data_IF_242580681367
#
_entry.id   IF_242580681367
#
_cell.length_a   1.000
_cell.length_b   1.000
_cell.length_c   1.000
_cell.angle_alpha   90.00
_cell.angle_beta   90.00
_cell.angle_gamma   90.00
#
_symmetry.space_group_name_H-M   'P 1'
#
loop_
_entity.id
_entity.type
_entity.pdbx_description
1 polymer ?
#
# COMPACT_ATOMS: atom_id res chain seq x y z
N UNK A 1 4.66 -15.36 17.30
CA UNK A 1 4.13 -14.08 16.89
C UNK A 1 3.47 -13.75 15.48
N UNK A 2 4.46 -14.26 14.99
CA UNK A 2 4.52 -13.90 13.46
C UNK A 2 3.15 -14.93 12.86
N UNK A 3 2.98 -16.21 13.22
CA UNK A 3 1.72 -16.71 12.83
C UNK A 3 0.46 -16.34 13.31
N UNK A 4 0.18 -15.65 14.41
CA UNK A 4 -0.43 -15.11 15.29
C UNK A 4 -1.12 -13.86 13.95
N UNK A 5 -0.22 -13.10 13.53
CA UNK A 5 -0.65 -11.88 12.53
C UNK A 5 -0.97 -12.75 11.15
N UNK A 6 -0.18 -13.86 11.06
CA UNK A 6 -0.55 -14.31 9.54
C UNK A 6 -2.08 -15.13 9.74
N UNK A 7 -2.39 -15.90 10.70
CA UNK A 7 -3.51 -16.50 10.83
C UNK A 7 -4.79 -15.49 11.01
N UNK A 8 -4.68 -14.26 11.68
CA UNK A 8 -5.30 -13.14 12.03
C UNK A 8 -5.93 -12.25 10.40
N UNK A 9 -4.68 -12.28 10.01
CA UNK A 9 -4.98 -11.46 8.65
C UNK A 9 -5.89 -12.41 7.56
N UNK A 10 -5.26 -13.57 7.39
CA UNK A 10 -6.19 -14.97 6.68
C UNK A 10 -7.69 -14.64 7.13
N UNK A 11 -8.02 -14.97 8.08
CA UNK A 11 -9.50 -15.36 8.88
C UNK A 11 -9.93 -13.80 8.08
N UNK A 12 -9.45 -12.98 8.57
CA UNK A 12 -10.21 -11.52 8.14
C UNK A 12 -10.73 -11.07 6.54
N UNK A 13 -9.43 -11.73 6.15
CA UNK A 13 -9.43 -11.48 4.36
C UNK A 13 -10.28 -12.87 3.94
N UNK A 14 -10.18 -13.88 4.64
CA UNK A 14 -11.57 -14.97 3.87
C UNK A 14 -13.20 -14.69 4.54
N UNK A 15 -13.32 -13.94 5.63
CA UNK A 15 -14.55 -13.38 5.70
C UNK A 15 -15.16 -12.67 4.91
N UNK A 16 -14.17 -11.45 4.49
CA UNK A 16 -14.24 -10.42 3.95
C UNK A 16 -14.75 -11.08 2.18
N UNK A 17 -13.97 -11.63 1.73
CA UNK A 17 -14.13 -12.21 0.54
C UNK A 17 -15.32 -13.23 0.47
N UNK A 18 -15.61 -13.65 1.33
CA UNK A 18 -17.08 -14.60 1.38
C UNK A 18 -18.68 -13.10 1.41
N UNK A 19 -18.22 -12.00 1.79
CA UNK A 19 -18.86 -10.98 1.43
C UNK A 19 -19.44 -10.58 0.02
N UNK A 20 -20.62 -10.12 -0.33
CA UNK A 20 -20.96 -9.45 -1.87
C UNK A 20 -20.74 -8.09 -1.39
N UNK A 21 -19.41 -7.99 -1.57
CA UNK A 21 -18.72 -6.38 -1.64
C UNK A 21 -18.11 -6.42 -3.26
N UNK A 22 -19.26 -5.07 -3.60
CA UNK A 22 -18.52 -4.63 -5.02
C UNK A 22 -16.82 -4.66 -4.72
N UNK A 23 -16.10 -4.84 -5.87
CA UNK A 23 -14.52 -4.93 -5.51
C UNK A 23 -13.55 -3.68 -4.78
N UNK A 24 -14.16 -2.66 -5.35
CA UNK A 24 -13.59 -1.07 -4.65
C UNK A 24 -14.13 -1.30 -2.78
N UNK A 25 -15.22 -1.65 -2.92
CA UNK A 25 -15.50 -1.94 -1.30
C UNK A 25 -14.81 -2.93 -0.64
N UNK A 26 -14.78 -3.89 -1.16
CA UNK A 26 -13.86 -5.17 -0.62
C UNK A 26 -12.54 -4.99 -0.55
N UNK A 27 -11.65 -4.26 -1.51
CA UNK A 27 -10.00 -3.80 -1.33
C UNK A 27 -10.16 -2.60 -0.14
N UNK A 28 -11.53 -1.70 -0.35
CA UNK A 28 -11.16 -0.63 1.16
C UNK A 28 -11.25 -1.38 2.00
N UNK A 29 -12.17 -2.77 2.70
CA UNK A 29 -12.45 -3.07 3.45
C UNK A 29 -11.14 -3.90 3.91
N UNK A 30 -10.67 -4.45 2.90
CA UNK A 30 -9.14 -5.49 3.21
C UNK A 30 -8.12 -4.37 3.52
N UNK A 31 -8.16 -3.29 3.42
CA UNK A 31 -7.41 -2.10 3.71
C UNK A 31 -7.56 -1.62 5.04
N UNK A 32 -8.47 -1.50 5.14
CA UNK A 32 -9.01 -0.93 6.51
C UNK A 32 -9.35 -1.73 7.80
N UNK A 33 -9.45 -3.20 7.46
CA UNK A 33 -9.36 -4.11 8.58
C UNK A 33 -8.23 -5.46 8.37
N UNK A 34 -8.37 -5.63 7.63
CA UNK A 34 -7.15 -7.17 7.28
C UNK A 34 -5.55 -6.73 7.38
N UNK A 35 -5.73 -5.67 6.31
CA UNK A 35 -3.88 -4.94 6.56
C UNK A 35 -3.49 -3.87 7.57
N UNK A 36 -4.67 -3.41 8.57
CA UNK A 36 -4.37 -3.38 9.64
C UNK A 36 -3.98 -3.86 10.83
N UNK A 37 -4.17 -5.04 11.01
CA UNK A 37 -3.90 -6.02 12.04
C UNK A 37 -2.36 -6.13 12.52
N UNK A 38 -1.35 -5.76 11.24
CA UNK A 38 0.15 -5.40 11.70
C UNK A 38 0.91 -4.28 12.36
N UNK A 39 -0.16 -2.95 12.06
CA UNK A 39 0.47 -2.26 12.11
C UNK A 39 0.51 -1.89 13.73
N UNK A 40 -0.20 -2.60 14.52
CA UNK A 40 0.56 -2.50 16.30
C UNK A 40 1.58 -3.26 16.67
N UNK A 41 2.17 -4.34 15.63
CA UNK A 41 3.44 -4.95 15.97
C UNK A 41 4.21 -4.39 14.93
N UNK A 42 4.11 -3.95 14.09
CA UNK A 42 5.58 -2.86 13.22
C UNK A 42 5.77 -2.10 14.67
N UNK A 43 7.63 -2.25 14.64
CA UNK A 43 8.33 -1.55 15.00
C UNK A 43 8.70 -2.25 16.93
N UNK A 44 7.73 -3.15 17.33
CA UNK A 44 7.48 -3.60 18.46
C UNK A 44 8.01 -4.98 18.51
N UNK A 45 7.81 -5.95 17.50
CA UNK A 45 8.11 -6.85 17.35
C UNK A 45 9.17 -7.20 15.86
N UNK A 46 10.15 -7.92 16.28
CA UNK A 46 11.12 -7.72 15.41
C UNK A 46 10.90 -8.34 14.25
N UNK A 47 10.09 -8.15 12.86
CA UNK A 47 10.05 -8.38 11.50
C UNK A 47 10.64 -7.97 10.39
N UNK A 48 11.34 -8.96 9.93
CA UNK A 48 11.96 -8.80 8.85
C UNK A 48 11.64 -8.54 7.22
N UNK A 49 11.65 -7.48 6.34
CA UNK A 49 11.21 -7.74 5.15
C UNK A 49 10.53 -8.71 4.44
N UNK A 50 11.39 -9.83 4.63
CA UNK A 50 10.80 -10.65 3.82
C UNK A 50 9.31 -11.51 4.12
N UNK A 51 9.19 -10.94 6.11
CA UNK A 51 8.11 -11.65 6.72
C UNK A 51 6.79 -10.85 6.08
N UNK A 52 7.08 -9.68 5.75
CA UNK A 52 5.81 -8.45 5.26
C UNK A 52 5.62 -8.94 3.77
N UNK A 53 6.66 -9.63 3.00
CA UNK A 53 6.75 -10.15 1.30
C UNK A 53 5.61 -11.33 1.24
N UNK A 54 6.05 -12.16 2.65
CA UNK A 54 5.41 -13.52 2.69
C UNK A 54 3.83 -13.69 2.96
N UNK A 55 3.32 -12.25 3.99
CA UNK A 55 2.25 -12.02 4.25
C UNK A 55 1.55 -11.94 3.28
N UNK A 56 1.75 -10.58 2.68
CA UNK A 56 1.42 -10.23 1.36
C UNK A 56 1.24 -11.07 0.23
N UNK A 57 1.89 -12.29 0.11
CA UNK A 57 1.55 -13.21 -1.14
C UNK A 57 0.41 -13.99 -0.42
N UNK A 58 0.61 -14.38 1.02
CA UNK A 58 -0.54 -14.81 1.30
C UNK A 58 -2.09 -14.54 0.76
N UNK A 59 -1.96 -12.78 1.23
CA UNK A 59 -3.32 -12.39 0.78
C UNK A 59 -3.65 -12.19 -0.25
N UNK A 60 -2.30 -12.17 -1.48
CA UNK A 60 -2.78 -12.04 -2.65
C UNK A 60 -3.10 -14.11 -3.10
N UNK A 61 -3.12 -14.89 -2.31
CA UNK A 61 -3.10 -16.22 -2.70
C UNK A 61 -4.56 -16.26 -2.23
N UNK A 62 -5.23 -16.03 -0.91
CA UNK A 62 -6.47 -15.60 -0.90
C UNK A 62 -7.38 -15.13 -1.84
N UNK A 63 -7.07 -13.55 -2.51
CA UNK A 63 -7.94 -13.38 -3.49
C UNK A 63 -7.42 -13.98 -4.80
N UNK A 64 -6.81 -14.52 -5.16
CA UNK A 64 -7.06 -15.76 -6.23
C UNK A 64 -8.22 -16.97 -6.16
N UNK A 65 -7.66 -17.43 -4.94
CA UNK A 65 -8.59 -18.61 -4.76
C UNK A 65 -9.86 -18.22 -4.86
N UNK A 66 -10.54 -17.04 -4.08
CA UNK A 66 -12.22 -17.04 -4.37
C UNK A 66 -12.69 -16.31 -5.90
N UNK A 67 -11.44 -15.69 -6.71
CA UNK A 67 -11.14 -15.18 -7.68
C UNK A 67 -11.37 -13.16 -7.81
N UNK A 68 -11.28 -12.88 -6.71
CA UNK A 68 -11.32 -11.25 -6.68
C UNK A 68 -10.07 -10.85 -7.37
N UNK A 69 -9.24 -11.65 -7.36
CA UNK A 69 -7.77 -11.09 -8.46
C UNK A 69 -7.63 -12.48 -9.36
N UNK A 70 -7.34 -12.31 -10.68
CA UNK A 70 -7.17 -12.82 -11.30
C UNK A 70 -5.57 -12.93 -11.63
N UNK A 71 -5.10 -14.54 -11.58
CA UNK A 71 -3.51 -14.79 -11.51
C UNK A 71 -2.86 -14.12 -12.97
N UNK A 72 -2.71 -14.23 -14.16
CA UNK A 72 -2.50 -12.99 -14.93
C UNK A 72 -2.65 -11.81 -14.76
N UNK A 73 -3.59 -11.24 -13.60
CA UNK A 73 -3.30 -9.58 -13.75
C UNK A 73 -2.26 -9.36 -12.93
N UNK A 74 -1.42 -8.31 -13.51
CA UNK A 74 -0.57 -7.17 -13.54
C UNK A 74 -0.51 -6.69 -11.70
N UNK A 75 0.26 -7.54 -10.96
CA UNK A 75 0.45 -7.46 -9.62
C UNK A 75 1.01 -6.04 -9.23
N UNK A 76 1.41 -5.07 -9.67
CA UNK A 76 1.88 -3.58 -9.54
C UNK A 76 0.73 -2.94 -9.54
N UNK A 77 -0.20 -2.94 -10.44
CA UNK A 77 -0.93 -2.48 -10.54
C UNK A 77 -2.37 -2.73 -9.53
N UNK A 78 -2.20 -4.01 -9.00
CA UNK A 78 -2.96 -4.16 -7.82
C UNK A 78 -2.49 -3.22 -6.77
N UNK A 79 -1.26 -3.09 -6.42
CA UNK A 79 -1.17 -1.77 -5.26
C UNK A 79 -1.23 -0.30 -5.82
N UNK A 80 -1.28 0.10 -6.83
CA UNK A 80 -1.68 1.26 -7.69
C UNK A 80 -3.12 1.94 -7.20
N UNK A 81 -2.63 3.18 -6.48
CA UNK A 81 -3.91 3.90 -6.10
C UNK A 81 -5.32 4.15 -7.41
N UNK A 82 -6.17 3.56 -7.21
CA UNK A 82 -7.13 3.78 -8.45
C UNK A 82 -7.82 5.11 -8.89
N UNK A 83 -7.56 6.36 -8.15
CA UNK A 83 -7.44 7.11 -9.09
C UNK A 83 -6.07 7.70 -10.64
N UNK A 84 -5.50 6.25 -10.09
CA UNK A 84 -3.91 6.03 -11.06
C UNK A 84 -3.96 5.04 -11.91
N UNK A 85 -5.10 4.51 -12.38
CA UNK A 85 -5.67 3.16 -12.53
C UNK A 85 -5.41 1.76 -12.33
N UNK A 86 -4.70 1.87 -11.01
CA UNK A 86 -5.10 0.57 -9.74
C UNK A 86 -5.93 0.15 -9.41
N UNK A 87 -6.16 -0.72 -8.39
CA UNK A 87 -6.77 -1.46 -7.99
C UNK A 87 -6.79 -1.10 -6.54
N UNK A 88 -6.11 -0.43 -5.95
CA UNK A 88 -6.06 0.06 -4.73
C UNK A 88 -6.02 -0.56 -3.13
N UNK A 89 -5.18 -1.71 -3.19
CA UNK A 89 -4.90 -2.91 -2.80
C UNK A 89 -3.64 -1.83 -1.46
N UNK A 90 -3.31 -2.24 -0.66
CA UNK A 90 -2.10 -1.85 0.24
C UNK A 90 -1.06 -2.63 0.23
N UNK A 91 0.07 -2.66 -0.28
CA UNK A 91 0.85 -3.08 0.03
C UNK A 91 1.76 -3.45 1.34
N UNK A 92 1.82 -4.09 2.07
CA UNK A 92 2.12 -4.56 3.01
C UNK A 92 3.72 -4.08 3.48
N UNK A 93 4.51 -4.32 2.74
CA UNK A 93 5.73 -4.13 2.27
C UNK A 93 6.25 -2.33 2.62
N UNK A 94 5.28 -2.13 1.82
CA UNK A 94 5.05 -0.68 1.55
C UNK A 94 4.84 -0.12 2.89
N UNK A 95 3.67 -0.51 3.63
CA UNK A 95 3.20 0.59 4.76
C UNK A 95 4.04 -0.36 5.98
N UNK A 96 4.52 -1.11 6.00
CA UNK A 96 6.20 -1.57 7.05
C UNK A 96 6.91 -0.55 6.86
N UNK A 97 7.93 -0.46 5.75
CA UNK A 97 8.63 0.68 5.65
C UNK A 97 8.10 2.29 5.70
N UNK A 98 7.37 2.40 5.71
CA UNK A 98 6.59 3.96 5.70
C UNK A 98 6.21 3.95 7.58
N UNK A 99 5.47 3.39 8.07
CA UNK A 99 5.95 3.09 9.49
C UNK A 99 6.74 3.37 10.29
N UNK A 100 7.86 2.00 10.14
CA UNK A 100 9.23 2.33 10.40
C UNK A 100 10.18 3.57 10.25
N UNK A 101 9.80 4.35 8.95
CA UNK A 101 10.56 5.32 9.22
C UNK A 101 9.80 6.34 9.83
N UNK A 102 8.62 6.34 9.96
CA UNK A 102 8.07 7.12 10.75
C UNK A 102 8.33 7.11 12.43
N UNK A 103 8.33 5.83 12.61
CA UNK A 103 8.78 5.79 13.83
C UNK A 103 10.20 6.05 13.99
N UNK A 104 11.29 5.70 13.78
CA UNK A 104 11.90 5.92 13.48
C UNK A 104 12.35 7.71 13.83
N UNK A 105 12.36 8.56 12.66
CA UNK A 105 12.57 9.59 12.48
C UNK A 105 11.75 10.29 13.40
N UNK A 106 10.51 9.99 14.22
CA UNK A 106 10.06 10.60 15.38
C UNK A 106 10.51 10.58 17.25
N UNK A 107 11.43 9.49 16.94
CA UNK A 107 12.19 9.14 18.11
C UNK A 107 13.86 9.56 17.96
N UNK A 108 14.16 9.76 16.79
CA UNK A 108 15.50 10.77 16.49
C UNK A 108 15.08 11.64 16.58
N UNK A 109 13.71 12.78 16.21
CA UNK A 109 13.59 14.07 16.28
C UNK A 109 13.53 14.67 18.01
N UNK A 110 13.40 13.52 18.48
CA UNK A 110 12.80 14.16 19.67
C UNK A 110 14.12 12.96 21.16
N UNK A 111 15.16 12.54 20.39
CA UNK A 111 15.93 12.13 21.78
C UNK A 111 17.23 12.47 22.27
N UNK A 112 17.39 13.74 21.90
CA UNK A 112 17.50 14.82 23.11
C UNK A 112 16.87 15.27 23.99
N UNK A 113 15.39 15.35 23.54
CA UNK A 113 14.25 15.59 24.91
C UNK A 113 13.74 14.70 25.57
N UNK A 114 13.89 13.27 25.14
CA UNK A 114 13.30 12.19 25.85
C UNK A 114 14.62 11.18 26.17
N UNK A 115 14.66 11.35 27.63
CA UNK A 115 15.57 10.08 28.18
C UNK A 115 15.37 8.88 27.87
N UNK A 116 13.90 8.14 27.83
CA UNK A 116 13.32 7.44 27.29
C UNK A 116 13.26 6.94 26.16
N UNK A 117 13.10 7.90 25.42
CA UNK A 117 12.89 7.63 23.62
C UNK A 117 15.10 7.38 23.09
N UNK A 118 15.67 8.39 23.77
CA UNK A 118 16.74 7.61 23.76
C UNK A 118 17.43 6.24 23.99
N UNK A 119 16.98 6.16 25.08
CA UNK A 119 17.49 4.79 25.41
C UNK A 119 16.68 3.27 24.16
N UNK A 120 15.68 3.73 23.89
CA UNK A 120 14.78 2.86 22.96
C UNK A 120 16.00 2.96 21.62
N UNK A 121 16.16 4.31 21.32
CA UNK A 121 16.60 3.87 19.66
C UNK A 121 17.85 3.24 19.80
N UNK A 122 18.91 3.73 21.36
CA UNK A 122 20.09 2.85 21.39
C UNK A 122 19.51 1.31 21.46
N UNK A 123 18.65 1.20 22.27
CA UNK A 123 18.41 -0.30 22.22
C UNK A 123 17.97 -1.05 20.53
N UNK A 124 17.23 -0.15 19.36
CA UNK A 124 17.32 -0.98 18.19
C UNK A 124 18.72 -0.83 17.48
N UNK A 125 19.64 0.18 17.75
CA UNK A 125 21.16 0.32 17.18
C UNK A 125 21.92 -0.95 17.69
N UNK A 126 21.57 -1.14 18.81
CA UNK A 126 22.18 -2.55 20.04
C UNK A 126 21.96 -3.94 18.79
N UNK A 127 20.68 -3.71 18.64
CA UNK A 127 20.18 -5.22 18.34
C UNK A 127 19.78 -5.29 16.91
N UNK A 128 20.31 -4.26 15.94
CA UNK A 128 20.77 -4.52 14.58
C UNK A 128 19.67 -4.64 13.92
N UNK A 129 18.22 -3.59 14.86
CA UNK A 129 17.17 -4.16 14.32
C UNK A 129 16.84 -3.47 12.21
N UNK A 130 15.52 -4.26 11.79
CA UNK A 130 15.37 -3.36 10.33
C UNK A 130 14.79 -1.84 10.91
N UNK A 131 14.42 -1.70 12.03
CA UNK A 131 13.82 -0.29 11.96
C UNK A 131 14.87 0.77 12.55
N UNK A 132 16.18 0.42 12.69
CA UNK A 132 17.86 1.08 12.58
C UNK A 132 17.98 0.84 11.64
N UNK A 133 17.85 0.03 10.69
CA UNK A 133 18.33 -0.24 9.21
C UNK A 133 17.89 0.65 8.42
N UNK A 134 16.48 1.91 8.85
CA UNK A 134 15.55 1.83 7.51
C UNK A 134 15.93 2.56 6.88
N UNK A 135 16.61 3.48 6.86
CA UNK A 135 16.78 5.06 6.29
C UNK A 135 18.02 4.39 5.42
N UNK A 136 19.23 3.52 5.60
CA UNK A 136 20.03 3.23 4.63
C UNK A 136 18.95 1.54 3.44
N UNK A 137 18.37 0.87 4.38
CA UNK A 137 17.94 -0.02 3.43
C UNK A 137 16.59 0.97 2.37
N UNK A 138 16.07 2.07 2.93
CA UNK A 138 15.47 2.80 1.59
C UNK A 138 15.96 3.20 0.71
N UNK A 139 17.32 3.84 1.27
CA UNK A 139 18.07 4.83 0.35
C UNK A 139 18.63 3.64 -0.99
N UNK A 140 18.90 2.23 -0.56
CA UNK A 140 19.22 1.50 -1.74
C UNK A 140 18.16 1.13 -2.13
N UNK A 141 17.04 0.96 -1.86
CA UNK A 141 15.46 0.64 -2.35
C UNK A 141 15.31 1.32 -3.24
N UNK A 142 15.27 2.48 -2.90
CA UNK A 142 14.01 3.51 -3.78
C UNK A 142 15.16 4.39 -3.68
N UNK A 143 16.67 5.17 -3.56
CA UNK A 143 17.09 6.29 -3.72
C UNK A 143 17.04 7.01 -2.61
N UNK A 144 16.12 6.91 -1.52
CA UNK A 144 15.49 7.97 -0.48
C UNK A 144 16.40 9.06 -0.15
N UNK A 145 16.77 10.23 0.05
CA UNK A 145 17.32 10.91 0.54
C UNK A 145 16.96 11.69 1.58
N UNK A 146 17.12 11.41 2.91
CA UNK A 146 16.90 12.36 3.74
C UNK A 146 17.12 13.83 4.35
N UNK A 147 16.55 14.93 4.00
CA UNK A 147 17.27 16.12 4.60
C UNK A 147 16.96 16.56 5.83
N UNK A 148 17.83 17.00 6.41
CA UNK A 148 18.05 17.41 8.01
C UNK A 148 16.87 18.46 8.69
N UNK A 149 15.71 18.80 7.76
CA UNK A 149 15.68 20.11 8.17
C UNK A 149 14.22 19.53 6.93
N UNK A 150 13.63 18.66 6.67
CA UNK A 150 12.34 18.27 6.30
C UNK A 150 11.69 17.73 7.27
N UNK A 151 9.79 18.64 7.34
CA UNK A 151 8.89 17.81 7.85
C UNK A 151 9.02 16.45 7.65
N UNK A 152 8.56 15.63 8.83
CA UNK A 152 8.75 13.91 8.66
C UNK A 152 7.56 13.48 7.85
N UNK A 153 6.21 14.59 8.32
CA UNK A 153 5.02 13.98 6.74
C UNK A 153 5.61 14.35 5.36
N UNK A 154 6.12 15.22 4.95
CA UNK A 154 6.76 15.47 3.54
C UNK A 154 7.58 14.24 3.14
N UNK A 155 8.46 13.92 4.42
CA UNK A 155 9.07 12.66 3.97
C UNK A 155 8.50 11.39 3.55
N UNK A 156 7.97 11.22 4.27
CA UNK A 156 6.71 10.06 4.28
C UNK A 156 5.49 10.38 2.65
N UNK A 157 5.05 11.41 2.78
CA UNK A 157 4.93 11.45 1.22
C UNK A 157 5.45 11.51 0.02
N UNK A 158 7.25 11.84 0.18
CA UNK A 158 8.01 12.15 -0.52
C UNK A 158 8.34 9.95 -0.95
N UNK A 159 8.47 8.93 0.29
CA UNK A 159 8.66 7.64 0.07
C UNK A 159 7.06 6.80 -0.58
N UNK A 160 6.41 7.70 -0.14
CA UNK A 160 4.95 7.00 -1.04
C UNK A 160 5.33 6.96 -2.44
N UNK A 161 6.00 8.26 -2.79
CA UNK A 161 5.90 8.57 -4.65
C UNK A 161 7.00 7.70 -4.89
N UNK A 162 8.02 7.10 -4.22
CA UNK A 162 9.30 6.63 -4.57
C UNK A 162 8.45 5.77 -4.92
N UNK A 163 7.77 4.73 -3.54
CA UNK A 163 7.13 3.40 -3.84
C UNK A 163 5.65 3.30 -5.27
N UNK A 164 5.34 4.37 -5.43
CA UNK A 164 4.26 4.34 -6.52
C UNK A 164 5.07 4.02 -7.71
N UNK A 165 6.33 4.81 -7.57
CA UNK A 165 7.38 5.26 -9.24
C UNK A 165 8.11 3.79 -9.35
N UNK A 166 8.45 2.76 -8.10
CA UNK A 166 8.99 1.70 -8.41
C UNK A 166 8.09 0.77 -9.35
N UNK A 167 6.59 0.56 -9.06
CA UNK A 167 5.71 -0.26 -9.28
C UNK A 167 4.93 0.56 -10.76
N UNK A 168 5.22 1.85 -10.99
CA UNK A 168 5.84 2.27 -12.97
C UNK A 168 6.82 1.72 -13.22
N UNK A 169 8.18 1.91 -12.66
CA UNK A 169 9.01 0.95 -13.29
C UNK A 169 8.80 -0.65 -13.69
N UNK A 170 8.07 -1.01 -12.65
CA UNK A 170 7.60 -2.58 -12.80
C UNK A 170 6.27 -2.77 -14.33
N UNK A 171 5.60 -1.58 -14.10
CA UNK A 171 4.48 -2.20 -15.04
C UNK A 171 5.45 -1.23 -16.59
N UNK A 172 5.94 -0.55 -16.68
CA UNK A 172 7.24 -0.08 -18.37
C UNK A 172 7.35 -1.57 -18.61
N UNK A 173 8.14 -2.04 -17.98
CA UNK A 173 8.77 -3.22 -18.86
C UNK A 173 7.77 -4.42 -19.05
N UNK A 174 6.54 -4.30 -18.22
CA UNK A 174 5.89 -5.65 -18.57
C UNK A 174 4.87 -5.49 -20.39
N UNK A 175 4.78 -6.39 -21.12
CA UNK A 175 4.38 -6.19 -22.38
C UNK A 175 2.91 -5.60 -22.15
N UNK A 176 2.07 -6.11 -21.59
CA UNK A 176 0.46 -6.05 -21.51
C UNK A 176 -0.19 -4.60 -20.84
N UNK A 177 0.65 -4.07 -20.07
CA UNK A 177 0.13 -2.80 -19.37
C UNK A 177 0.91 -1.43 -19.54
N UNK A 178 2.04 -1.84 -20.24
CA UNK A 178 2.96 -0.53 -20.72
C UNK A 178 2.22 0.51 -21.58
N UNK A 179 1.72 -0.11 -22.42
CA UNK A 179 0.82 0.99 -23.64
C UNK A 179 -0.70 1.66 -22.84
N UNK A 180 -0.59 0.96 -21.64
CA UNK A 180 -1.94 1.96 -21.23
C UNK A 180 -1.47 2.99 -20.35
N UNK A 181 -0.11 2.75 -19.64
CA UNK A 181 0.07 3.73 -18.95
C UNK A 181 1.32 4.51 -19.20
N UNK A 182 1.99 4.17 -20.75
CA UNK A 182 2.27 5.34 -21.50
C UNK A 182 1.98 6.23 -22.12
N UNK A 183 0.14 5.87 -22.28
CA UNK A 183 -0.47 7.21 -22.60
C UNK A 183 -0.95 7.99 -21.61
N UNK A 184 -0.75 7.81 -20.23
CA UNK A 184 -0.65 8.71 -19.35
C UNK A 184 -0.36 9.54 -18.81
N UNK A 185 0.66 10.11 -19.54
CA UNK A 185 1.84 11.15 -19.73
C UNK A 185 1.23 12.48 -20.55
N UNK A 186 0.57 11.74 -21.60
CA UNK A 186 -0.03 12.81 -23.18
C UNK A 186 -1.28 13.45 -21.82
N UNK A 187 -0.87 14.90 -22.83
CA UNK A 187 -1.61 15.78 -21.14
C UNK A 187 -3.34 15.79 -22.14
N UNK A 188 -3.51 15.19 -22.90
CA UNK A 188 -4.99 15.02 -23.53
C UNK A 188 -5.63 13.88 -23.16
N UNK A 189 -5.28 13.16 -21.86
CA UNK A 189 -5.62 12.64 -21.09
C UNK A 189 -6.23 12.64 -20.11
N UNK A 190 -7.70 13.03 -20.14
CA UNK A 190 -8.06 12.93 -18.34
C UNK A 190 -8.10 12.01 -17.62
N UNK A 191 -7.26 11.83 -16.75
CA UNK A 191 -7.01 10.46 -16.02
C UNK A 191 -8.32 10.60 -14.85
N UNK A 192 -9.03 11.77 -14.36
CA UNK A 192 -9.78 11.58 -13.40
C UNK A 192 -11.04 11.11 -13.86
N UNK A 193 -11.23 11.29 -14.97
CA UNK A 193 -12.57 10.85 -15.85
C UNK A 193 -12.62 9.71 -16.13
N UNK A 194 -11.26 9.44 -16.90
CA UNK A 194 -10.90 7.92 -17.37
C UNK A 194 -11.13 6.73 -16.11
N UNK A 195 -11.21 7.78 -14.90
CA UNK A 195 -10.77 6.74 -13.52
C UNK A 195 -12.32 6.56 -13.12
N UNK A 196 -13.26 6.92 -13.70
CA UNK A 196 -14.31 7.25 -12.40
C UNK A 196 -14.99 5.91 -12.49
N UNK A 197 -15.02 4.85 -12.92
CA UNK A 197 -15.11 3.57 -13.66
C UNK A 197 -14.39 2.79 -11.98
N UNK A 198 -13.35 2.86 -12.16
CA UNK A 198 -12.52 2.49 -10.63
C UNK A 198 -12.95 3.33 -9.19
N UNK A 199 -13.13 4.53 -9.49
CA UNK A 199 -13.43 5.27 -8.12
C UNK A 199 -14.67 5.08 -8.03
N UNK A 200 -16.05 4.76 -8.57
CA UNK A 200 -17.14 4.60 -8.14
C UNK A 200 -17.81 3.40 -8.26
N UNK A 201 -18.42 2.92 -7.01
CA UNK A 201 -18.80 1.51 -6.84
C UNK A 201 -20.00 1.32 -7.53
N UNK A 202 -20.61 1.65 -8.07
CA UNK A 202 -22.11 1.95 -9.61
C UNK A 202 -21.61 2.80 -10.40
N UNK A 203 -21.63 2.21 -11.56
CA UNK A 203 -21.69 3.26 -12.87
C UNK A 203 -23.19 3.36 -13.12
N UNK A 204 -24.31 3.21 -12.37
CA UNK A 204 -25.48 3.91 -13.17
C UNK A 204 -25.25 5.13 -13.37
N UNK A 205 -25.59 5.33 -14.69
CA UNK A 205 -26.32 7.22 -15.30
C UNK A 205 -27.20 7.47 -14.01
N UNK A 206 -26.90 8.80 -13.77
CA UNK A 206 -28.01 9.29 -12.95
C UNK A 206 -29.54 9.54 -13.26
N UNK A 207 -29.62 9.15 -14.83
CA UNK A 207 -30.64 9.69 -15.12
C UNK A 207 -30.94 8.57 -16.72
N UNK A 208 -31.68 7.12 -16.60
CA UNK A 208 -32.58 6.82 -17.21
C UNK A 208 -33.40 7.72 -17.53
N UNK A 209 -33.60 8.34 -18.90
CA UNK A 209 -34.54 9.23 -19.47
C UNK A 209 -35.44 7.90 -19.59
N UNK A 210 -36.50 8.38 -18.56
CA UNK A 210 -37.85 8.10 -18.56
C UNK A 210 -38.42 8.70 -19.65
N UNK A 211 -38.44 8.15 -20.94
CA UNK A 211 -39.45 8.45 -22.45
C UNK A 211 -40.93 8.64 -21.31
N UNK A 212 -41.27 10.36 -21.51
CA UNK A 212 -42.58 10.35 -21.62
C UNK A 212 -43.09 10.23 -22.37
N UNK A 213 -44.01 9.13 -22.56
CA UNK A 213 -44.74 8.72 -23.56
C UNK A 213 -46.07 9.52 -23.01
N UNK A 214 -46.10 10.96 -24.01
CA UNK A 214 -47.05 11.30 -24.42
C UNK A 214 -48.29 10.97 -25.16
N UNK A 215 -49.58 10.64 -24.16
CA UNK A 215 -50.93 10.36 -25.11
C UNK A 215 -51.84 11.43 -24.13
#
# INVERSE_FOLDING_TARGET
>A
MYSIIHEEIKKRVNMLLDTDLSAKNLFRAVNQYALTVPNYYIGVVPMEPYQFARLDRMVRKQLYEKGAHKHCANISRLYLPRKELGRGLHNLEFRAEMMLLNLWLTLSADENKSTRRAAILQHHRQTYSHASLITTYLHDKYGLTIRDNEAIPKTIQHLRKLQNRSLYNVISTTKLHKLLFSRRELDSVDLEESTLWLRKSMLTPPHTFTTHNNK
#
